data_IF_320027038831
#
_entry.id   IF_320027038831
#
_cell.length_a   1.000
_cell.length_b   1.000
_cell.length_c   1.000
_cell.angle_alpha   90.00
_cell.angle_beta   90.00
_cell.angle_gamma   90.00
#
_symmetry.space_group_name_H-M   'P 1'
#
loop_
_entity.id
_entity.type
_entity.pdbx_description
1 polymer ?
#
# COMPACT_ATOMS: atom_id res chain seq x y z
N UNK A 1 4.89 -10.36 18.00
CA UNK A 1 6.05 -11.34 17.22
C UNK A 1 6.45 -11.66 18.61
N UNK A 2 7.12 -10.55 19.51
CA UNK A 2 8.34 -11.67 20.51
C UNK A 2 6.94 -12.41 21.29
N UNK A 3 6.07 -12.39 21.83
CA UNK A 3 5.30 -13.48 22.19
C UNK A 3 4.92 -14.82 21.32
N UNK A 4 4.53 -14.48 20.31
CA UNK A 4 4.65 -16.19 19.42
C UNK A 4 6.09 -16.26 19.61
N UNK A 5 7.31 -16.09 19.61
CA UNK A 5 8.50 -16.34 19.28
C UNK A 5 8.55 -17.03 20.81
N UNK A 6 8.18 -16.34 22.15
CA UNK A 6 8.61 -17.11 23.63
C UNK A 6 7.51 -18.38 23.61
N UNK A 7 6.66 -18.51 22.93
CA UNK A 7 6.04 -19.54 22.80
C UNK A 7 6.40 -20.76 21.74
N UNK A 8 7.71 -21.04 21.34
CA UNK A 8 8.54 -21.50 20.53
C UNK A 8 7.28 -21.65 19.56
N UNK A 9 6.59 -20.96 18.58
CA UNK A 9 5.79 -20.45 17.67
C UNK A 9 6.61 -19.68 16.72
N UNK A 10 6.14 -19.60 15.30
CA UNK A 10 7.11 -18.69 14.58
C UNK A 10 5.85 -17.89 13.78
N UNK A 11 6.54 -16.50 13.19
CA UNK A 11 5.52 -15.67 12.52
C UNK A 11 6.24 -15.57 11.15
N UNK A 12 4.78 -15.27 10.38
CA UNK A 12 5.05 -14.41 8.85
C UNK A 12 4.37 -13.03 8.82
N UNK A 13 5.23 -12.37 8.11
CA UNK A 13 4.90 -10.62 7.97
C UNK A 13 4.91 -10.74 6.65
N UNK A 14 3.79 -10.29 5.98
CA UNK A 14 3.31 -10.27 4.76
C UNK A 14 3.48 -8.71 4.32
N UNK A 15 4.14 -8.05 3.42
CA UNK A 15 4.05 -6.21 3.46
C UNK A 15 4.59 -6.51 2.04
N UNK A 16 3.19 -5.06 1.56
CA UNK A 16 3.44 -4.45 -0.02
C UNK A 16 4.99 -4.27 -0.44
N UNK A 17 5.36 -4.57 -1.87
CA UNK A 17 7.02 -4.64 -2.19
C UNK A 17 7.58 -3.03 -1.90
N UNK A 18 6.22 -1.62 -1.87
CA UNK A 18 6.92 -0.51 -2.01
C UNK A 18 7.45 -0.79 -0.73
N UNK A 19 6.65 -0.77 0.75
CA UNK A 19 7.35 -0.85 1.87
C UNK A 19 8.79 -1.66 2.42
N UNK A 20 8.67 -2.78 1.57
CA UNK A 20 9.98 -4.12 2.00
C UNK A 20 11.19 -3.17 1.91
N UNK A 21 11.23 -2.37 2.10
CA UNK A 21 12.83 -1.16 1.83
C UNK A 21 14.15 -1.83 2.76
N UNK A 22 15.00 -1.10 2.02
CA UNK A 22 16.42 -2.43 2.87
C UNK A 22 16.37 -1.53 4.01
N UNK A 23 15.92 -0.50 4.83
CA UNK A 23 16.11 0.22 5.78
C UNK A 23 14.87 -0.90 6.83
N UNK A 24 13.76 -1.19 5.96
CA UNK A 24 12.66 -2.00 7.20
C UNK A 24 13.30 -3.34 7.40
N UNK A 25 14.10 -3.70 6.35
CA UNK A 25 14.96 -5.13 6.80
C UNK A 25 16.42 -5.12 7.55
N UNK A 26 16.89 -3.90 7.35
CA UNK A 26 18.09 -3.75 8.25
C UNK A 26 17.10 -3.29 9.75
N UNK A 27 16.31 -2.53 9.79
CA UNK A 27 15.85 -2.54 11.63
C UNK A 27 15.17 -3.83 12.17
N UNK A 28 14.20 -5.03 11.17
CA UNK A 28 13.68 -5.88 11.14
C UNK A 28 15.20 -7.18 12.14
N UNK A 29 16.45 -6.97 10.82
CA UNK A 29 17.24 -7.67 11.35
C UNK A 29 18.13 -7.22 12.72
N UNK A 30 17.97 -5.87 12.91
CA UNK A 30 18.57 -5.80 14.13
C UNK A 30 17.79 -6.14 15.51
N UNK A 31 16.44 -6.26 15.30
CA UNK A 31 15.78 -6.43 16.33
C UNK A 31 15.53 -7.78 16.48
N UNK A 32 15.61 -8.53 15.52
CA UNK A 32 14.83 -10.17 15.75
C UNK A 32 16.37 -11.14 15.68
N UNK A 33 17.83 -10.49 14.62
CA UNK A 33 18.58 -11.32 14.50
C UNK A 33 19.03 -11.88 13.25
N UNK A 34 19.83 -12.88 13.37
CA UNK A 34 20.24 -13.62 11.89
C UNK A 34 18.41 -14.56 12.01
N UNK A 35 17.69 -15.17 12.80
CA UNK A 35 16.82 -15.98 12.43
C UNK A 35 15.82 -15.36 11.67
N UNK A 36 15.70 -14.12 11.05
CA UNK A 36 14.58 -13.77 9.87
C UNK A 36 15.11 -13.78 8.99
N UNK A 37 14.76 -14.53 7.86
CA UNK A 37 14.56 -14.88 6.70
C UNK A 37 13.82 -13.65 6.00
N UNK A 38 14.01 -13.44 4.41
CA UNK A 38 13.03 -11.94 4.06
C UNK A 38 12.80 -12.52 2.37
N UNK A 39 12.03 -12.87 1.77
CA UNK A 39 11.34 -12.99 0.88
C UNK A 39 10.74 -12.05 0.06
N UNK A 40 11.31 -11.69 -1.44
CA UNK A 40 10.80 -10.60 -1.95
C UNK A 40 10.72 -11.16 -3.77
N UNK A 41 10.57 -10.09 -4.46
CA UNK A 41 10.95 -10.45 -6.18
C UNK A 41 11.71 -9.87 -6.61
N UNK A 42 12.67 -8.97 -6.05
CA UNK A 42 14.57 -8.23 -6.08
C UNK A 42 15.32 -9.25 -5.86
N UNK A 43 14.90 -10.90 -5.21
CA UNK A 43 16.30 -11.11 -4.89
C UNK A 43 16.75 -12.14 -6.14
N UNK A 44 17.68 -12.43 -6.11
CA UNK A 44 18.15 -13.55 -7.48
C UNK A 44 17.84 -14.97 -7.10
N UNK A 45 17.78 -15.55 -8.10
CA UNK A 45 17.45 -17.35 -7.82
C UNK A 45 18.22 -17.75 -6.58
N UNK A 46 19.79 -17.62 -6.54
CA UNK A 46 20.53 -18.15 -5.42
C UNK A 46 20.08 -17.55 -3.86
N UNK A 47 19.77 -16.25 -4.25
CA UNK A 47 19.76 -15.69 -2.92
C UNK A 47 17.87 -16.72 -2.39
N UNK A 48 16.68 -16.32 -3.66
CA UNK A 48 15.92 -17.07 -3.08
C UNK A 48 16.22 -18.26 -2.49
N UNK A 49 16.61 -19.28 -3.25
CA UNK A 49 17.24 -20.95 -2.84
C UNK A 49 17.57 -20.47 -1.24
N UNK A 50 18.54 -20.25 -1.07
CA UNK A 50 19.25 -20.05 0.57
C UNK A 50 17.81 -19.48 1.12
N UNK A 51 17.07 -18.18 1.36
CA UNK A 51 16.25 -18.03 2.27
C UNK A 51 15.06 -19.04 2.17
N UNK A 52 14.78 -20.15 1.05
CA UNK A 52 13.92 -20.71 0.87
C UNK A 52 14.81 -22.22 1.76
N UNK A 53 16.08 -22.61 1.80
CA UNK A 53 16.74 -23.71 2.58
C UNK A 53 16.14 -23.34 4.08
N UNK A 54 16.75 -22.18 4.71
CA UNK A 54 16.71 -21.38 6.15
C UNK A 54 15.53 -21.49 6.30
N UNK A 55 14.48 -21.11 5.37
CA UNK A 55 13.39 -21.49 6.11
C UNK A 55 12.54 -22.93 6.66
N UNK A 56 12.73 -23.87 5.56
CA UNK A 56 12.90 -24.89 5.27
C UNK A 56 13.72 -25.84 6.65
N UNK A 57 14.63 -25.40 6.71
CA UNK A 57 15.69 -26.34 7.38
C UNK A 57 14.87 -26.17 9.42
N UNK A 58 14.10 -24.92 9.41
CA UNK A 58 14.21 -24.54 10.34
C UNK A 58 14.66 -23.34 11.01
N UNK A 59 15.57 -23.03 10.27
CA UNK A 59 16.76 -21.88 10.92
C UNK A 59 16.37 -20.40 10.62
N UNK A 60 14.77 -20.34 10.54
CA UNK A 60 14.37 -19.09 10.40
C UNK A 60 13.37 -19.04 11.60
N UNK A 61 12.72 -18.38 11.79
CA UNK A 61 11.69 -18.25 13.15
C UNK A 61 10.84 -17.01 12.66
N UNK A 62 11.64 -16.43 11.46
CA UNK A 62 10.38 -14.67 11.22
C UNK A 62 10.58 -15.19 9.93
N UNK A 63 9.51 -14.69 9.14
CA UNK A 63 9.34 -14.67 7.63
C UNK A 63 9.04 -13.89 7.19
N UNK A 64 10.02 -12.55 6.39
CA UNK A 64 9.44 -11.22 5.64
C UNK A 64 9.22 -11.16 4.38
N UNK A 65 8.29 -11.07 4.00
CA UNK A 65 8.14 -10.99 2.30
C UNK A 65 7.14 -10.22 1.94
N UNK A 66 6.87 -9.95 0.63
CA UNK A 66 6.19 -9.71 -0.33
C UNK A 66 4.87 -10.21 -0.44
N UNK A 67 3.58 -10.49 -1.17
CA UNK A 67 2.49 -11.82 -1.55
C UNK A 67 3.34 -12.90 -1.51
N UNK A 68 4.25 -13.79 -2.38
CA UNK A 68 4.24 -14.80 -2.54
C UNK A 68 5.16 -15.52 -0.96
N UNK A 69 5.61 -14.52 -0.40
CA UNK A 69 5.48 -15.52 1.19
C UNK A 69 4.99 -16.13 1.59
N UNK A 70 3.82 -15.94 1.70
CA UNK A 70 2.28 -16.52 2.20
C UNK A 70 2.57 -18.14 1.76
N UNK A 71 3.20 -18.76 0.87
CA UNK A 71 3.61 -19.62 0.50
C UNK A 71 5.25 -20.18 0.79
N UNK A 72 5.40 -19.50 2.30
CA UNK A 72 7.07 -19.46 2.84
C UNK A 72 6.69 -21.03 3.90
N UNK A 73 8.15 -22.21 3.27
CA UNK A 73 7.36 -23.01 4.26
C UNK A 73 7.92 -23.18 5.79
N UNK A 74 7.23 -22.40 6.50
CA UNK A 74 7.27 -22.31 7.86
C UNK A 74 7.13 -22.97 8.79
N UNK A 75 7.51 -23.89 9.53
CA UNK A 75 6.66 -25.08 10.32
C UNK A 75 6.79 -24.05 11.88
N UNK A 76 5.14 -25.04 12.26
CA UNK A 76 4.92 -24.60 13.85
C UNK A 76 4.36 -22.75 13.45
N UNK A 77 3.93 -22.75 12.52
CA UNK A 77 3.53 -21.20 12.30
C UNK A 77 2.31 -20.69 13.09
N UNK A 78 2.62 -19.79 14.05
CA UNK A 78 1.58 -18.89 14.97
C UNK A 78 1.09 -18.01 14.72
N UNK A 79 1.62 -17.20 13.85
CA UNK A 79 1.21 -15.58 13.69
C UNK A 79 1.50 -15.46 12.20
N UNK A 80 0.65 -14.73 11.42
CA UNK A 80 0.68 -14.36 10.29
C UNK A 80 -0.02 -12.87 10.15
N UNK A 81 0.88 -11.82 9.79
CA UNK A 81 1.04 -10.58 9.74
C UNK A 81 0.82 -9.82 8.56
N UNK A 82 -0.25 -9.06 8.09
CA UNK A 82 -0.42 -8.76 6.82
C UNK A 82 -0.81 -7.36 7.13
N UNK A 83 0.19 -6.56 6.77
CA UNK A 83 0.54 -4.89 6.48
C UNK A 83 -0.10 -4.01 5.52
N UNK A 84 -0.38 -3.35 5.82
CA UNK A 84 -1.21 -2.08 4.70
C UNK A 84 -2.44 -3.40 3.72
N UNK A 85 -3.21 -4.17 4.65
CA UNK A 85 -3.93 -4.98 4.04
C UNK A 85 -4.87 -4.93 2.92
N UNK A 86 -5.12 -3.27 2.46
CA UNK A 86 -6.02 -3.25 1.32
C UNK A 86 -5.06 -3.15 -0.05
N UNK A 87 -4.15 -2.97 0.06
CA UNK A 87 -3.38 -3.15 -1.07
C UNK A 87 -3.34 -4.19 -2.20
N UNK A 88 -3.74 -4.12 -3.09
CA UNK A 88 -4.15 -4.67 -4.69
C UNK A 88 -3.12 -5.49 -5.22
N UNK A 89 -1.77 -5.26 -4.57
CA UNK A 89 -0.16 -5.93 -4.49
C UNK A 89 -0.64 -7.06 -4.07
N UNK A 90 -1.81 -7.60 -3.17
CA UNK A 90 -1.90 -9.25 -2.39
C UNK A 90 -2.40 -9.83 -3.50
N UNK A 91 -3.06 -9.52 -4.65
CA UNK A 91 -3.67 -9.70 -5.68
C UNK A 91 -2.53 -10.67 -6.49
N UNK A 92 -2.94 -11.70 -7.53
CA UNK A 92 -1.68 -12.54 -8.46
C UNK A 92 -2.83 -12.20 -9.46
N UNK A 93 -2.16 -11.00 -10.58
CA UNK A 93 -3.26 -11.04 -11.75
C UNK A 93 -2.14 -12.12 -12.73
N UNK A 94 -1.29 -12.48 -12.46
CA UNK A 94 -0.63 -13.83 -13.09
C UNK A 94 -0.93 -14.96 -13.02
N UNK A 95 -0.84 -16.03 -13.58
CA UNK A 95 -0.97 -17.03 -13.36
C UNK A 95 -0.03 -18.07 -12.76
N UNK A 96 0.04 -18.49 -11.72
CA UNK A 96 -1.55 -19.43 -11.19
C UNK A 96 -2.24 -18.03 -10.25
N UNK A 97 -3.34 -17.21 -10.46
CA UNK A 97 -4.13 -16.78 -9.41
C UNK A 97 -4.49 -16.95 -8.45
N UNK A 98 -4.32 -15.71 -7.35
CA UNK A 98 -4.38 -16.30 -5.75
C UNK A 98 -4.42 -14.81 -5.02
N UNK A 99 -5.04 -14.73 -4.59
CA UNK A 99 -5.41 -13.53 -3.20
C UNK A 99 -4.65 -14.11 -1.82
N UNK A 100 -3.51 -13.21 -1.46
CA UNK A 100 -2.70 -13.59 -0.56
C UNK A 100 -3.58 -13.80 0.94
N UNK A 101 -4.65 -12.71 0.90
CA UNK A 101 -5.67 -12.72 2.40
C UNK A 101 -6.02 -14.64 1.91
N UNK A 102 -6.89 -15.40 0.99
CA UNK A 102 -7.21 -15.93 0.89
C UNK A 102 -6.31 -17.15 1.68
N UNK A 103 -5.43 -17.26 0.96
CA UNK A 103 -3.97 -18.16 1.71
C UNK A 103 -4.29 -18.29 3.16
N UNK A 104 -3.57 -17.03 3.23
CA UNK A 104 -3.49 -16.25 4.58
C UNK A 104 -4.47 -17.09 5.67
N UNK A 105 -5.70 -16.80 5.60
CA UNK A 105 -6.75 -17.14 6.20
C UNK A 105 -6.61 -18.69 6.12
N UNK A 106 -6.84 -19.61 5.20
CA UNK A 106 -6.79 -21.30 5.18
C UNK A 106 -5.56 -21.67 6.09
N UNK A 107 -4.59 -21.04 5.43
CA UNK A 107 -2.87 -21.26 6.61
C UNK A 107 -3.01 -20.79 8.06
N UNK A 108 -3.56 -19.81 8.34
CA UNK A 108 -3.98 -19.80 10.00
C UNK A 108 -4.86 -20.55 10.27
N UNK A 109 -6.14 -20.70 9.92
CA UNK A 109 -6.57 -22.55 9.97
C UNK A 109 -5.77 -23.71 10.06
N UNK A 110 -5.55 -24.17 9.26
CA UNK A 110 -4.72 -25.27 9.45
C UNK A 110 -3.58 -25.25 10.19
N UNK A 111 -3.20 -24.26 10.38
CA UNK A 111 -1.65 -23.94 11.33
C UNK A 111 -2.37 -23.48 12.46
N UNK A 112 -3.78 -23.32 13.19
CA UNK A 112 -3.96 -22.74 14.30
C UNK A 112 -3.65 -21.16 14.53
N UNK A 113 -2.86 -20.93 13.80
CA UNK A 113 -2.41 -19.04 13.80
C UNK A 113 -3.07 -18.37 14.13
N UNK A 114 -2.94 -17.42 14.94
CA UNK A 114 -3.48 -15.88 14.74
C UNK A 114 -3.37 -15.21 13.00
N UNK A 115 -4.11 -15.36 12.77
CA UNK A 115 -4.37 -13.90 11.45
C UNK A 115 -4.33 -12.22 11.71
N UNK A 116 -3.57 -11.14 11.18
CA UNK A 116 -3.81 -10.09 11.95
C UNK A 116 -3.86 -9.13 10.33
N UNK A 117 -4.66 -8.59 9.96
CA UNK A 117 -5.15 -7.57 9.72
C UNK A 117 -4.26 -6.27 10.33
N UNK A 118 -3.31 -5.83 9.53
CA UNK A 118 -3.05 -4.02 9.95
C UNK A 118 -3.55 -3.21 8.47
N UNK A 119 -3.91 -2.18 8.82
CA UNK A 119 -4.29 -0.78 7.50
C UNK A 119 -4.88 0.23 8.59
N UNK A 120 -4.53 1.57 8.26
CA UNK A 120 -5.11 2.60 8.29
C UNK A 120 -6.34 2.96 7.34
N UNK A 121 -6.65 2.21 6.77
CA UNK A 121 -7.64 2.09 5.54
C UNK A 121 -7.93 0.68 5.07
N UNK A 122 -8.85 0.26 5.58
CA UNK A 122 -9.29 -1.37 6.01
C UNK A 122 -9.83 -2.01 4.22
N UNK A 123 -9.96 -2.81 3.83
CA UNK A 123 -11.09 -3.54 2.73
C UNK A 123 -12.12 -2.90 3.43
N UNK A 124 -13.40 -2.79 2.64
CA UNK A 124 -14.62 -3.04 3.21
C UNK A 124 -15.09 -4.41 4.04
N UNK A 125 -14.66 -5.26 3.14
CA UNK A 125 -14.93 -6.96 3.87
C UNK A 125 -14.38 -7.12 4.90
N UNK A 126 -12.77 -6.88 4.96
CA UNK A 126 -12.53 -6.87 6.41
C UNK A 126 -13.02 -6.23 7.49
N UNK A 127 -13.20 -4.94 7.25
CA UNK A 127 -14.26 -4.17 8.40
C UNK A 127 -15.79 -4.42 8.16
N UNK A 128 -16.17 -4.81 7.39
CA UNK A 128 -17.82 -5.58 7.59
C UNK A 128 -17.40 -6.64 8.75
N UNK A 129 -16.61 -7.51 7.67
CA UNK A 129 -16.60 -8.84 8.90
C UNK A 129 -16.17 -8.72 10.42
N UNK A 130 -15.67 -7.04 10.52
CA UNK A 130 -14.95 -7.31 12.09
C UNK A 130 -16.18 -6.44 13.00
N UNK A 131 -17.12 -5.90 12.40
CA UNK A 131 -18.48 -5.16 12.63
C UNK A 131 -19.38 -6.04 12.94
N UNK A 132 -19.32 -7.07 11.99
CA UNK A 132 -20.16 -8.22 12.01
C UNK A 132 -19.63 -9.49 13.34
N UNK A 133 -18.92 -8.79 13.77
CA UNK A 133 -18.07 -10.24 15.10
C UNK A 133 -17.42 -10.98 14.25
N UNK A 134 -17.34 -11.64 12.99
CA UNK A 134 -16.40 -12.36 12.79
C UNK A 134 -14.89 -12.37 12.61
N UNK A 135 -14.26 -10.98 13.20
CA UNK A 135 -13.42 -11.08 13.45
C UNK A 135 -12.68 -9.95 14.63
N UNK A 136 -12.15 -9.79 15.17
CA UNK A 136 -11.90 -8.94 16.53
C UNK A 136 -10.67 -7.63 15.76
N UNK A 137 -11.74 -6.60 16.39
CA UNK A 137 -11.49 -5.13 16.14
C UNK A 137 -10.75 -4.64 16.94
N UNK A 138 -9.21 -4.16 16.53
CA UNK A 138 -8.49 -3.15 17.24
C UNK A 138 -8.25 -2.57 16.77
N UNK A 139 -8.48 -1.11 17.28
CA UNK A 139 -8.39 0.52 16.91
C UNK A 139 -7.48 1.14 17.73
N UNK A 140 -6.21 1.43 17.08
CA UNK A 140 -5.50 2.68 17.39
C UNK A 140 -5.58 3.66 17.40
N UNK A 141 -6.13 4.09 18.50
CA UNK A 141 -7.21 5.90 18.67
C UNK A 141 -6.12 7.07 18.12
N UNK A 142 -5.01 6.50 19.02
CA UNK A 142 -3.90 7.80 19.27
C UNK A 142 -2.84 7.67 18.62
N UNK A 143 -2.27 9.04 18.02
CA UNK A 143 -1.11 8.95 17.20
C UNK A 143 0.31 9.25 18.57
N UNK A 144 1.36 8.00 17.21
CA UNK A 144 2.81 8.29 17.62
C UNK A 144 3.03 9.69 18.28
N UNK A 145 3.48 9.92 19.35
CA UNK A 145 4.11 11.14 20.00
C UNK A 145 2.86 12.33 20.52
N UNK A 146 1.75 11.75 20.32
CA UNK A 146 0.36 12.65 20.67
C UNK A 146 0.01 13.85 19.44
N UNK A 147 0.63 13.56 18.25
CA UNK A 147 0.90 15.19 17.35
C UNK A 147 -0.46 15.47 17.06
N UNK A 148 -0.70 16.65 16.42
CA UNK A 148 -2.37 16.76 16.36
C UNK A 148 -2.60 16.02 14.48
N UNK A 149 -3.92 16.74 13.97
CA UNK A 149 -3.83 15.94 12.59
C UNK A 149 -3.37 17.34 12.21
N UNK A 150 -2.47 17.19 10.50
CA UNK A 150 -2.75 18.85 10.09
C UNK A 150 -3.79 19.47 9.69
N UNK A 151 -3.93 20.07 9.46
CA UNK A 151 -4.93 21.48 9.08
C UNK A 151 -5.55 21.15 7.24
N UNK A 152 -6.47 21.40 7.22
CA UNK A 152 -6.62 20.78 5.93
C UNK A 152 -7.39 21.85 5.19
N UNK A 153 -7.34 22.17 4.00
CA UNK A 153 -7.78 23.71 3.21
C UNK A 153 -8.06 23.16 1.83
N UNK A 154 -9.62 23.33 1.51
CA UNK A 154 -10.06 23.04 0.15
C UNK A 154 -9.53 24.19 -0.71
N UNK A 155 -9.48 23.81 -1.96
CA UNK A 155 -9.61 24.54 -2.96
C UNK A 155 -10.08 24.72 -4.56
N UNK A 156 -10.96 25.50 -4.71
CA UNK A 156 -11.73 25.30 -6.13
C UNK A 156 -10.88 26.03 -7.21
N UNK A 157 -10.45 24.62 -7.99
CA UNK A 157 -9.78 25.15 -8.93
C UNK A 157 -10.50 26.20 -9.80
N UNK A 158 -11.80 25.85 -9.76
CA UNK A 158 -12.52 26.48 -11.19
C UNK A 158 -12.62 28.27 -10.75
N UNK A 159 -12.92 28.37 -9.51
CA UNK A 159 -12.98 29.51 -8.90
C UNK A 159 -11.05 30.25 -9.18
N UNK A 160 -10.41 29.39 -9.36
CA UNK A 160 -9.02 29.85 -9.73
C UNK A 160 -8.62 30.16 -10.89
N UNK A 161 -9.39 29.22 -11.98
CA UNK A 161 -9.20 29.59 -13.76
C UNK A 161 -10.12 31.01 -13.51
N UNK A 162 -11.24 30.99 -12.86
CA UNK A 162 -12.22 32.31 -13.16
C UNK A 162 -11.19 33.50 -12.85
N UNK A 163 -10.87 33.55 -11.69
CA UNK A 163 -9.41 34.45 -11.51
C UNK A 163 -8.33 34.56 -11.95
N UNK A 164 -7.68 34.15 -13.43
CA UNK A 164 -7.04 34.35 -14.21
C UNK A 164 -5.68 33.47 -13.86
N UNK A 165 -5.88 31.69 -12.95
CA UNK A 165 -4.93 30.77 -13.13
C UNK A 165 -5.34 29.81 -13.88
N UNK A 166 -4.81 29.66 -15.43
CA UNK A 166 -5.28 28.45 -15.71
C UNK A 166 -4.36 27.40 -15.73
N UNK A 167 -3.32 27.31 -14.40
CA UNK A 167 -2.45 26.24 -13.95
C UNK A 167 -2.64 25.45 -13.41
N UNK A 168 -2.40 24.20 -13.03
CA UNK A 168 -2.53 23.10 -12.41
C UNK A 168 -2.46 23.12 -10.92
N UNK A 169 -1.72 23.82 -10.65
CA UNK A 169 -1.27 24.47 -8.82
C UNK A 169 -2.01 25.74 -8.64
N UNK A 170 -2.94 25.59 -7.61
CA UNK A 170 -3.42 27.34 -7.11
C UNK A 170 -2.56 27.93 -6.56
N UNK A 171 -3.00 29.37 -6.86
CA UNK A 171 -2.10 30.58 -5.95
C UNK A 171 -1.68 30.12 -4.52
N UNK A 172 -2.45 29.73 -3.78
CA UNK A 172 -2.41 29.65 -2.40
C UNK A 172 -1.34 28.66 -2.87
N UNK A 173 -1.88 27.15 -3.26
CA UNK A 173 -0.39 25.94 -2.80
C UNK A 173 1.03 26.64 -3.53
N UNK A 174 1.31 27.28 -4.33
CA UNK A 174 1.98 27.51 -4.78
C UNK A 174 2.71 28.55 -4.04
N UNK A 175 2.12 29.71 -3.41
CA UNK A 175 3.05 30.10 -2.15
C UNK A 175 3.51 29.58 -1.51
N UNK A 176 2.36 28.09 -0.77
CA UNK A 176 3.06 27.77 0.29
C UNK A 176 4.21 26.42 0.10
N UNK A 177 4.20 26.54 -1.23
CA UNK A 177 5.53 25.00 -1.12
C UNK A 177 6.55 26.43 -1.50
N UNK A 178 6.31 27.52 -1.70
CA UNK A 178 7.89 28.56 -1.83
C UNK A 178 8.01 29.02 -0.73
N UNK A 179 7.09 28.96 0.15
CA UNK A 179 7.16 29.47 1.77
C UNK A 179 8.16 28.17 2.35
N UNK A 180 7.65 26.88 2.38
CA UNK A 180 8.41 25.63 2.98
C UNK A 180 9.63 25.56 1.85
N UNK A 181 10.15 25.99 0.82
CA UNK A 181 11.35 25.80 0.43
C UNK A 181 11.71 26.81 1.21
N UNK A 182 11.85 28.09 1.12
CA UNK A 182 12.38 28.99 1.83
C UNK A 182 12.70 28.67 3.34
N UNK A 183 11.93 28.19 4.41
CA UNK A 183 12.03 28.01 5.51
C UNK A 183 12.85 26.40 5.53
N UNK A 184 13.82 25.85 4.33
CA UNK A 184 14.52 24.52 4.89
C UNK A 184 13.34 23.29 4.63
N UNK A 185 11.96 23.86 4.55
CA UNK A 185 11.19 22.31 4.56
C UNK A 185 10.82 21.67 3.78
N UNK A 186 9.97 20.11 3.68
CA UNK A 186 10.05 19.40 2.77
C UNK A 186 8.05 19.51 2.49
N UNK A 187 8.16 19.66 0.82
CA UNK A 187 6.79 19.59 0.68
C UNK A 187 6.42 17.97 -0.50
N UNK A 188 5.20 16.77 0.23
CA UNK A 188 4.58 15.86 -0.41
C UNK A 188 4.23 16.20 -1.56
N UNK A 189 3.54 16.28 -2.86
CA UNK A 189 2.81 16.58 -3.70
C UNK A 189 2.28 15.02 -4.14
N UNK A 190 1.00 14.71 -3.69
CA UNK A 190 0.45 13.74 -4.43
C UNK A 190 -0.13 13.97 -5.60
N UNK A 191 0.57 13.70 -7.03
CA UNK A 191 -0.34 13.62 -7.77
C UNK A 191 -1.02 12.45 -8.74
N UNK A 192 -1.97 12.47 -8.49
CA UNK A 192 -2.75 11.17 -8.97
C UNK A 192 -3.47 11.34 -10.32
N UNK A 193 -2.26 12.13 -10.92
CA UNK A 193 -2.73 11.89 -13.05
C UNK A 193 -1.32 11.35 -13.53
N UNK A 194 -1.17 10.63 -14.26
CA UNK A 194 -0.11 9.68 -15.62
C UNK A 194 -0.37 10.63 -16.53
N UNK A 195 0.31 11.77 -17.22
CA UNK A 195 0.33 12.50 -18.51
C UNK A 195 -0.21 13.64 -18.18
N UNK A 196 -0.04 14.62 -19.47
CA UNK A 196 -0.61 16.18 -19.98
C UNK A 196 -2.04 15.68 -19.95
N UNK A 197 -2.74 17.05 -19.63
CA UNK A 197 -4.20 17.16 -19.55
C UNK A 197 -5.03 15.78 -20.25
N UNK A 198 -5.41 15.13 -19.89
CA UNK A 198 -6.12 13.71 -19.81
C UNK A 198 -7.54 14.14 -19.91
N UNK A 199 -8.61 14.97 -20.13
CA UNK A 199 -9.90 14.92 -19.74
C UNK A 199 -10.02 16.22 -20.55
N UNK A 200 -10.96 16.53 -21.83
CA UNK A 200 -11.77 17.68 -22.21
C UNK A 200 -12.65 18.13 -21.33
N UNK A 201 -12.60 19.17 -20.48
CA UNK A 201 -13.29 19.81 -20.25
C UNK A 201 -13.31 21.56 -20.11
N UNK A 202 -14.98 21.49 -20.28
CA UNK A 202 -15.36 22.75 -20.54
C UNK A 202 -14.69 24.09 -19.25
N UNK A 203 -13.82 25.21 -19.60
CA UNK A 203 -13.35 26.03 -18.59
C UNK A 203 -14.77 27.09 -18.00
N UNK A 204 -15.68 27.47 -18.82
CA UNK A 204 -16.93 28.02 -17.91
C UNK A 204 -17.42 27.34 -16.72
N UNK A 205 -17.89 25.87 -17.25
CA UNK A 205 -18.93 25.25 -16.37
C UNK A 205 -18.57 24.16 -16.02
N UNK A 206 -17.03 23.04 -16.37
CA UNK A 206 -17.10 22.28 -15.63
C UNK A 206 -17.61 21.13 -16.84
N UNK A 207 -18.06 20.90 -17.55
CA UNK A 207 -18.65 20.19 -18.13
C UNK A 207 -17.55 18.92 -18.82
N UNK A 208 -17.89 17.66 -18.59
CA UNK A 208 -16.43 16.93 -19.22
C UNK A 208 -16.91 16.21 -20.13
N UNK A 209 -16.08 16.21 -21.38
CA UNK A 209 -16.62 15.90 -22.62
C UNK A 209 -16.64 14.48 -22.98
N UNK A 210 -17.58 13.59 -23.31
CA UNK A 210 -17.45 12.17 -22.57
C UNK A 210 -17.68 11.86 -24.29
N UNK A 211 -17.26 10.42 -24.54
CA UNK A 211 -17.29 9.66 -25.93
C UNK A 211 -19.06 9.70 -25.95
N UNK A 212 -19.13 9.40 -27.03
CA UNK A 212 -20.96 9.24 -27.08
C UNK A 212 -21.36 7.77 -27.63
N UNK A 213 -20.16 7.09 -27.52
CA UNK A 213 -20.37 5.22 -27.97
C UNK A 213 -20.20 4.83 -25.83
N UNK A 214 -19.88 5.18 -25.17
CA UNK A 214 -18.99 4.36 -23.74
C UNK A 214 -19.10 5.70 -22.48
N UNK A 215 -19.54 6.58 -22.58
CA UNK A 215 -19.61 8.02 -21.94
C UNK A 215 -18.39 8.08 -21.13
N UNK A 216 -17.09 7.44 -21.25
CA UNK A 216 -16.11 7.71 -20.90
C UNK A 216 -15.62 9.00 -21.30
N UNK A 217 -14.87 9.81 -20.15
CA UNK A 217 -14.36 11.57 -20.56
C UNK A 217 -13.26 10.78 -21.42
N UNK A 218 -13.42 11.72 -22.79
CA UNK A 218 -12.37 12.25 -23.20
C UNK A 218 -11.14 12.19 -23.45
N UNK A 219 -9.99 11.73 -23.38
CA UNK A 219 -8.61 12.36 -23.44
C UNK A 219 -7.91 12.92 -24.50
N UNK A 220 -7.67 14.10 -24.20
CA UNK A 220 -6.25 15.10 -25.28
C UNK A 220 -5.03 14.13 -25.59
N UNK A 221 -4.98 13.90 -27.05
CA UNK A 221 -3.72 12.91 -27.37
C UNK A 221 -2.92 14.34 -28.24
N UNK A 222 -1.71 14.57 -27.16
CA UNK A 222 -0.68 15.68 -28.04
C UNK A 222 -0.54 15.07 -29.65
N UNK A 223 -0.39 14.26 -29.68
CA UNK A 223 0.42 13.95 -30.79
C UNK A 223 -0.70 13.94 -32.16
N UNK A 224 -1.78 13.39 -31.53
CA UNK A 224 -2.53 13.51 -32.96
C UNK A 224 -3.41 15.15 -32.67
N UNK A 225 -3.03 15.70 -31.69
CA UNK A 225 -4.12 17.00 -31.62
C UNK A 225 -5.39 16.71 -31.07
N UNK A 226 -6.18 15.93 -30.82
CA UNK A 226 -6.94 15.43 -30.93
C UNK A 226 -7.77 14.83 -29.47
N UNK A 227 -9.14 14.91 -29.21
CA UNK A 227 -9.90 14.17 -27.98
C UNK A 227 -10.21 13.26 -28.42
N UNK A 228 -9.68 11.65 -27.55
CA UNK A 228 -9.56 10.54 -28.69
C UNK A 228 -10.53 9.96 -26.90
N UNK A 229 -11.35 8.57 -27.36
CA UNK A 229 -11.74 7.64 -26.55
C UNK A 229 -10.98 6.24 -26.21
N UNK A 230 -10.31 6.03 -25.19
CA UNK A 230 -9.72 4.72 -25.13
C UNK A 230 -10.71 3.50 -24.24
#
# INVERSE_FOLDING_TARGET
IHRTLELGRRALVLVPEISLTPQMIRRLKSTFGSRLAVQHSALNNTERLLQWRMIQQGNADIVVGTRSAVFAPLQNLGLIIMDEEQEHTYQSESAPRYDAHDVAKKRAMMENALLLFASATPLTETYHAAESGKLQLVQLTHRYGGRPLPSVNFIDMRAELAAGNPREVSVRLARELRENIDNGEQSILLLNRRGYRTIGMCATCGHVLKCPNCSVPLVYHKPQQALMCH
#
